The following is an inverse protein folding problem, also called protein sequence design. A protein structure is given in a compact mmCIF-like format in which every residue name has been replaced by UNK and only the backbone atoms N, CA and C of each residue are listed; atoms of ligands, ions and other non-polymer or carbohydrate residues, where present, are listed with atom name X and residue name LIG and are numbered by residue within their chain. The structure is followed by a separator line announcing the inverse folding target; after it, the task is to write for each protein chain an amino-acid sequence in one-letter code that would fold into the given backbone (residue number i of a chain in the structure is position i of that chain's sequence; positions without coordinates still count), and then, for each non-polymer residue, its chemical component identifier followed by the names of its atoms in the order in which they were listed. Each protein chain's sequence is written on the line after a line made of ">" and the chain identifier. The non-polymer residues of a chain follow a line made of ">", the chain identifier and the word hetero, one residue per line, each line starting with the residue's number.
data_IF_842033781599
#
_entry.id   IF_842033781599
#
_cell.length_a   1.000
_cell.length_b   1.000
_cell.length_c   1.000
_cell.angle_alpha   90.00
_cell.angle_beta   90.00
_cell.angle_gamma   90.00
#
_symmetry.space_group_name_H-M   'P 1'
#
loop_
_entity.id
_entity.type
_entity.pdbx_description
1 polymer ?
#
# COMPACT_ATOMS: atom_id res chain seq x y z
N UNK A 1 68.85 -56.03 -29.99
CA UNK A 1 68.79 -55.11 -31.26
C UNK A 1 67.26 -54.91 -30.91
N UNK A 2 66.49 -53.44 -30.88
CA UNK A 2 65.23 -52.83 -31.22
C UNK A 2 64.06 -53.50 -31.73
N UNK A 3 63.05 -53.15 -31.09
CA UNK A 3 61.85 -52.47 -31.48
C UNK A 3 61.19 -53.62 -32.96
N UNK A 4 59.83 -53.26 -32.98
CA UNK A 4 59.40 -52.27 -33.66
C UNK A 4 57.52 -52.56 -33.07
N UNK A 5 56.95 -51.37 -33.61
CA UNK A 5 55.53 -50.94 -33.52
C UNK A 5 54.64 -51.95 -33.38
N UNK A 6 53.14 -52.07 -33.51
CA UNK A 6 51.87 -50.77 -32.94
C UNK A 6 50.70 -51.28 -33.17
N UNK A 7 49.23 -50.31 -32.89
CA UNK A 7 48.26 -50.71 -33.67
C UNK A 7 47.23 -52.07 -32.47
N UNK A 8 46.65 -50.98 -31.49
CA UNK A 8 45.41 -51.35 -31.62
C UNK A 8 44.57 -52.50 -31.58
N UNK A 9 43.14 -52.36 -31.01
CA UNK A 9 42.18 -53.34 -31.12
C UNK A 9 42.08 -53.93 -29.43
N UNK A 10 40.77 -54.21 -28.94
CA UNK A 10 39.26 -53.71 -29.19
C UNK A 10 38.53 -54.06 -28.29
N UNK A 11 37.21 -52.89 -27.61
CA UNK A 11 36.33 -53.48 -26.85
C UNK A 11 35.85 -54.66 -27.15
N UNK A 12 35.93 -55.56 -26.28
CA UNK A 12 34.54 -57.06 -26.04
C UNK A 12 35.61 -57.65 -24.47
N UNK A 13 34.09 -57.57 -23.24
CA UNK A 13 32.60 -57.49 -23.18
C UNK A 13 32.46 -58.78 -21.95
N UNK A 14 30.90 -58.72 -21.63
CA UNK A 14 30.72 -59.73 -20.60
C UNK A 14 31.07 -59.64 -19.00
N UNK A 15 29.97 -59.04 -18.52
CA UNK A 15 29.48 -59.63 -17.11
C UNK A 15 30.03 -60.73 -16.18
N UNK A 16 30.40 -60.29 -15.32
CA UNK A 16 30.30 -61.05 -14.11
C UNK A 16 30.54 -60.03 -12.78
N UNK A 17 29.45 -59.55 -11.62
CA UNK A 17 28.85 -60.47 -10.81
C UNK A 17 29.75 -61.01 -9.42
N UNK A 18 29.25 -60.55 -8.18
CA UNK A 18 30.07 -60.97 -7.25
C UNK A 18 29.38 -62.55 -6.59
N UNK A 19 30.74 -62.53 -6.05
CA UNK A 19 30.38 -62.76 -4.35
C UNK A 19 31.38 -61.81 -3.97
N UNK A 20 31.70 -61.47 -2.04
CA UNK A 20 30.67 -61.75 -1.14
C UNK A 20 31.21 -62.55 -0.20
N UNK A 21 31.39 -62.60 0.62
CA UNK A 21 32.49 -62.80 2.37
C UNK A 21 33.75 -63.66 2.07
N UNK A 22 34.00 -64.30 2.99
CA UNK A 22 34.36 -64.22 4.28
C UNK A 22 36.02 -64.09 4.82
N UNK A 23 36.15 -63.82 6.15
CA UNK A 23 35.59 -63.81 7.24
C UNK A 23 36.00 -62.55 8.24
N UNK A 24 35.89 -62.26 9.12
CA UNK A 24 36.20 -61.59 10.91
C UNK A 24 37.88 -62.49 10.95
N UNK A 25 38.17 -61.95 12.33
CA UNK A 25 38.01 -60.83 13.39
C UNK A 25 39.43 -60.00 13.84
N UNK A 26 38.93 -59.26 14.70
CA UNK A 26 39.70 -58.44 15.61
C UNK A 26 41.28 -58.16 15.91
N UNK A 27 42.25 -57.38 16.03
CA UNK A 27 43.23 -57.07 17.01
C UNK A 27 43.41 -55.20 16.82
N UNK A 28 44.01 -54.83 18.09
CA UNK A 28 43.56 -53.77 18.37
C UNK A 28 44.27 -52.46 18.30
N UNK A 29 44.03 -51.58 18.58
CA UNK A 29 44.53 -50.23 18.77
C UNK A 29 46.28 -49.57 17.98
N UNK A 30 45.84 -48.91 17.03
CA UNK A 30 46.92 -47.35 17.67
C UNK A 30 46.18 -46.41 16.79
N UNK A 31 46.33 -45.02 17.34
CA UNK A 31 46.17 -44.05 16.92
C UNK A 31 46.88 -43.46 15.72
N UNK A 32 45.67 -43.15 14.72
CA UNK A 32 45.86 -42.20 13.47
C UNK A 32 44.94 -41.79 13.49
N UNK A 33 45.32 -39.98 12.98
CA UNK A 33 44.64 -38.93 12.67
C UNK A 33 43.01 -38.49 12.76
N UNK A 34 42.93 -37.90 13.19
CA UNK A 34 41.95 -37.38 13.99
C UNK A 34 41.58 -36.58 12.65
N UNK A 35 40.35 -37.16 12.12
CA UNK A 35 39.28 -36.54 10.59
C UNK A 35 38.48 -35.44 11.50
N UNK A 36 38.26 -34.53 11.10
CA UNK A 36 38.16 -33.00 11.68
C UNK A 36 36.62 -33.25 11.23
N UNK A 37 35.99 -33.80 11.67
CA UNK A 37 34.39 -33.89 11.46
C UNK A 37 33.45 -33.39 12.39
N UNK A 38 33.48 -32.18 12.60
CA UNK A 38 32.03 -31.01 13.36
C UNK A 38 31.80 -29.67 12.54
N UNK A 39 31.77 -30.31 11.14
CA UNK A 39 30.79 -29.20 10.80
C UNK A 39 29.52 -29.19 11.12
N UNK A 40 28.59 -28.22 11.63
CA UNK A 40 27.40 -28.06 12.38
C UNK A 40 26.37 -28.93 11.25
N UNK A 41 25.40 -30.15 11.52
CA UNK A 41 24.43 -29.73 10.96
C UNK A 41 23.45 -28.58 11.03
N UNK A 42 23.12 -27.73 9.56
CA UNK A 42 23.16 -26.02 10.17
C UNK A 42 21.23 -26.34 10.32
N UNK A 43 20.69 -25.93 11.33
CA UNK A 43 19.15 -25.99 11.76
C UNK A 43 18.51 -25.43 10.70
N UNK A 44 17.39 -26.85 10.10
CA UNK A 44 16.44 -26.39 9.01
C UNK A 44 16.15 -24.82 9.32
N UNK A 45 15.98 -24.20 10.51
CA UNK A 45 14.79 -22.98 10.89
C UNK A 45 16.47 -21.99 10.43
N UNK A 46 17.97 -22.25 10.72
CA UNK A 46 18.65 -21.42 10.28
C UNK A 46 18.76 -21.51 8.73
N UNK A 47 18.51 -22.37 7.76
CA UNK A 47 18.26 -22.59 6.09
C UNK A 47 17.09 -22.32 5.98
N UNK A 48 16.47 -21.85 6.30
CA UNK A 48 15.00 -21.12 6.05
C UNK A 48 15.30 -19.61 6.27
N UNK A 49 16.05 -19.08 7.64
CA UNK A 49 15.94 -17.67 7.66
C UNK A 49 17.54 -17.26 6.58
N UNK A 50 18.36 -18.03 6.33
CA UNK A 50 19.48 -17.63 5.21
C UNK A 50 18.80 -17.65 3.95
N UNK A 51 17.56 -18.86 3.75
CA UNK A 51 16.91 -18.12 2.41
C UNK A 51 15.93 -17.18 1.83
N UNK A 52 15.55 -16.77 3.49
CA UNK A 52 14.48 -15.40 3.40
C UNK A 52 15.48 -14.14 3.95
N UNK A 53 16.96 -14.38 4.00
CA UNK A 53 17.52 -13.38 3.96
C UNK A 53 17.42 -12.42 2.77
N UNK A 54 17.08 -10.90 2.80
CA UNK A 54 16.67 -10.85 1.55
C UNK A 54 17.95 -9.64 1.07
N UNK A 55 18.59 -10.53 -0.16
CA UNK A 55 19.36 -9.97 -0.85
C UNK A 55 18.55 -9.71 -2.42
N UNK A 56 18.00 -8.69 -1.90
CA UNK A 56 17.28 -8.42 -2.85
C UNK A 56 17.52 -6.77 -2.98
N UNK A 57 17.34 -5.87 -4.72
CA UNK A 57 18.04 -4.94 -5.03
C UNK A 57 16.40 -4.16 -4.02
N UNK A 58 17.51 -2.75 -3.74
CA UNK A 58 16.51 -1.80 -3.30
C UNK A 58 14.85 -1.76 -3.97
N UNK A 59 14.81 -1.95 -5.05
CA UNK A 59 13.57 -1.60 -5.63
C UNK A 59 12.78 -3.02 -4.69
N UNK A 60 12.82 -4.19 -4.07
CA UNK A 60 12.10 -5.29 -3.58
C UNK A 60 11.98 -4.73 -2.60
N UNK A 61 12.93 -3.72 -2.02
CA UNK A 61 12.91 -3.88 -0.43
C UNK A 61 11.77 -2.46 -0.25
N UNK A 62 11.19 -1.91 -1.10
CA UNK A 62 10.43 -0.50 -1.71
C UNK A 62 9.25 -1.32 -2.07
N UNK A 63 9.14 -2.28 -2.96
CA UNK A 63 7.96 -2.90 -2.93
C UNK A 63 7.50 -3.45 -2.04
N UNK A 64 7.74 -4.72 -1.19
CA UNK A 64 7.98 -5.01 -0.07
C UNK A 64 6.93 -5.04 0.85
N UNK A 65 7.72 -3.65 1.15
CA UNK A 65 6.89 -2.30 2.30
C UNK A 65 5.81 -1.70 1.94
N UNK A 66 5.82 -1.32 0.36
CA UNK A 66 4.09 -1.13 0.01
C UNK A 66 2.97 -2.33 0.11
N UNK A 67 3.71 -3.11 0.09
CA UNK A 67 2.76 -4.71 -0.32
C UNK A 67 1.98 -4.95 1.54
N UNK A 68 3.49 -4.51 2.37
CA UNK A 68 2.87 -4.79 3.84
C UNK A 68 1.86 -3.83 4.21
N UNK A 69 2.18 -2.48 3.64
CA UNK A 69 1.22 -1.24 4.20
C UNK A 69 -0.29 -1.63 3.84
N UNK A 70 -0.37 -1.81 2.39
CA UNK A 70 -1.36 -2.38 1.72
C UNK A 70 -2.54 -3.84 2.48
N UNK A 71 -1.54 -4.38 2.84
CA UNK A 71 -1.90 -5.53 3.70
C UNK A 71 -2.54 -4.99 5.01
N UNK A 72 -1.75 -4.02 5.70
CA UNK A 72 -2.24 -3.40 6.93
C UNK A 72 -3.28 -2.80 6.88
N UNK A 73 -3.38 -1.90 5.60
CA UNK A 73 -4.85 -0.96 5.54
C UNK A 73 -5.80 -2.10 5.05
N UNK A 74 -5.78 -3.37 4.24
CA UNK A 74 -7.00 -3.83 4.26
C UNK A 74 -7.65 -4.28 5.19
N UNK A 75 -6.53 -4.53 6.46
CA UNK A 75 -6.95 -5.42 7.58
C UNK A 75 -7.83 -4.38 8.51
N UNK A 76 -7.40 -3.54 8.27
CA UNK A 76 -8.22 -2.26 8.86
C UNK A 76 -9.90 -1.87 8.48
N UNK A 77 -9.42 -1.73 6.58
CA UNK A 77 -10.61 -1.60 6.38
C UNK A 77 -11.88 -3.00 6.66
N UNK A 78 -11.15 -4.12 6.82
CA UNK A 78 -12.45 -5.54 7.02
C UNK A 78 -12.80 -4.93 8.80
N UNK A 79 -12.28 -4.18 9.58
CA UNK A 79 -13.03 -3.70 10.57
C UNK A 79 -13.55 -3.01 10.89
N UNK A 80 -13.82 -1.92 9.82
CA UNK A 80 -14.62 -0.75 9.50
C UNK A 80 -15.86 -1.19 9.23
N UNK A 81 -17.03 -1.07 9.93
CA UNK A 81 -18.91 -1.41 9.36
C UNK A 81 -19.05 -0.74 8.11
N UNK A 82 -18.88 -1.19 7.17
CA UNK A 82 -19.38 -0.52 5.72
C UNK A 82 -21.02 -0.75 5.91
N UNK A 83 -21.69 0.20 5.44
CA UNK A 83 -23.24 0.37 5.78
C UNK A 83 -23.59 -0.21 4.68
N UNK A 84 -24.71 -0.86 5.06
CA UNK A 84 -25.66 -2.03 4.46
C UNK A 84 -26.22 -1.20 2.70
N UNK A 85 -26.59 -2.14 1.76
CA UNK A 85 -27.34 -1.65 0.71
C UNK A 85 -28.40 -1.14 0.50
N UNK A 86 -28.98 -0.64 1.59
CA UNK A 86 -30.42 -0.07 1.40
C UNK A 86 -30.66 1.01 2.86
N UNK A 87 -29.56 1.28 3.47
CA UNK A 87 -29.06 1.97 4.39
C UNK A 87 -27.94 3.00 3.52
N UNK A 88 -27.24 2.93 2.94
CA UNK A 88 -26.27 3.57 1.67
C UNK A 88 -27.56 4.28 0.36
N UNK A 89 -28.39 3.57 0.38
CA UNK A 89 -29.05 4.27 -0.33
C UNK A 89 -30.54 5.27 0.15
N UNK A 90 -30.71 5.23 1.59
CA UNK A 90 -31.34 6.06 2.12
C UNK A 90 -30.55 7.85 2.90
N UNK A 91 -29.17 7.26 2.84
CA UNK A 91 -28.16 8.15 3.11
C UNK A 91 -28.50 9.38 1.82
N UNK A 92 -27.49 8.37 0.73
CA UNK A 92 -27.55 8.85 -0.47
C UNK A 92 -28.81 10.02 -1.54
N UNK A 93 -30.02 9.24 -0.33
CA UNK A 93 -31.32 9.86 -1.37
C UNK A 93 -31.61 11.07 -0.08
N UNK A 94 -31.03 11.14 0.67
CA UNK A 94 -30.96 12.36 1.56
C UNK A 94 -30.17 13.95 1.22
N UNK A 95 -28.87 13.27 1.00
CA UNK A 95 -27.95 14.18 0.31
C UNK A 95 -28.38 14.44 -1.29
N UNK A 96 -28.89 13.54 -1.74
CA UNK A 96 -29.36 14.30 -3.44
C UNK A 96 -30.11 15.34 -3.29
N UNK A 97 -31.47 15.09 -2.04
CA UNK A 97 -32.34 16.26 -2.00
C UNK A 97 -31.95 17.47 -1.32
N UNK A 98 -30.54 16.79 -0.81
CA UNK A 98 -30.29 18.57 -0.45
C UNK A 98 -29.48 19.22 -0.87
N UNK A 99 -28.59 18.38 -1.89
CA UNK A 99 -28.22 18.73 -2.78
C UNK A 99 -28.88 20.01 -4.17
N UNK A 100 -30.39 18.93 -4.48
CA UNK A 100 -31.12 19.54 -5.04
C UNK A 100 -31.66 20.72 -4.39
N UNK A 101 -32.30 20.91 -3.25
CA UNK A 101 -32.53 21.72 -2.61
C UNK A 101 -31.65 22.86 -2.69
N UNK A 102 -30.02 23.19 -2.56
CA UNK A 102 -29.04 23.67 -2.20
C UNK A 102 -28.95 24.31 -3.95
N UNK A 103 -29.24 23.92 -4.86
CA UNK A 103 -28.84 24.04 -6.21
C UNK A 103 -29.99 25.11 -6.74
N UNK A 104 -31.44 24.62 -6.30
CA UNK A 104 -32.69 25.51 -6.73
C UNK A 104 -31.98 26.89 -5.90
N UNK A 105 -31.68 26.93 -4.12
CA UNK A 105 -31.44 28.37 -4.17
C UNK A 105 -30.41 29.27 -4.30
N UNK A 106 -29.48 28.70 -4.77
CA UNK A 106 -28.30 28.71 -5.28
C UNK A 106 -28.60 29.48 -6.57
N UNK A 107 -29.41 28.45 -7.49
CA UNK A 107 -29.67 29.35 -8.81
C UNK A 107 -30.53 29.89 -8.86
N UNK A 108 -31.57 30.15 -7.96
CA UNK A 108 -32.55 31.61 -7.99
C UNK A 108 -31.73 32.58 -7.35
N UNK A 109 -30.80 32.42 -6.52
CA UNK A 109 -29.97 33.90 -5.80
C UNK A 109 -28.93 33.82 -7.38
N UNK A 110 -28.26 33.04 -7.70
CA UNK A 110 -27.23 33.20 -9.23
C UNK A 110 -27.99 34.26 -10.63
N UNK A 111 -29.11 33.54 -10.04
CA UNK A 111 -30.64 34.27 -11.82
C UNK A 111 -30.93 35.65 -10.69
N UNK A 112 -31.38 35.99 -9.81
CA UNK A 112 -31.74 37.04 -9.31
C UNK A 112 -30.58 37.99 -9.38
N UNK A 113 -29.33 38.11 -8.83
CA UNK A 113 -28.07 38.65 -9.26
C UNK A 113 -27.47 38.84 -10.76
N UNK A 114 -27.57 37.93 -11.46
CA UNK A 114 -27.65 38.20 -12.67
C UNK A 114 -28.44 38.85 -13.23
N UNK A 115 -29.47 39.48 -13.42
CA UNK A 115 -30.47 39.93 -14.27
C UNK A 115 -30.63 41.49 -12.54
N UNK A 116 -30.43 41.39 -11.83
CA UNK A 116 -29.60 42.25 -10.71
C UNK A 116 -28.22 43.13 -11.91
N UNK A 117 -27.27 42.06 -12.11
CA UNK A 117 -26.02 43.03 -12.70
C UNK A 117 -26.58 43.62 -14.34
N UNK A 118 -27.48 42.65 -14.90
CA UNK A 118 -27.77 43.06 -15.97
C UNK A 118 -28.34 44.51 -16.26
N UNK A 119 -29.69 44.90 -14.99
CA UNK A 119 -30.68 46.61 -15.05
C UNK A 119 -29.16 46.96 -14.53
N UNK A 120 -28.35 47.14 -13.73
CA UNK A 120 -27.28 47.92 -13.12
C UNK A 120 -26.51 48.10 -13.79
N UNK A 121 -25.81 47.36 -15.08
CA UNK A 121 -24.96 47.52 -16.18
C UNK A 121 -25.76 49.09 -16.78
N UNK A 122 -26.99 48.89 -17.36
CA UNK A 122 -27.50 49.49 -18.34
C UNK A 122 -28.24 50.66 -17.72
N UNK A 123 -28.36 50.70 -16.39
CA UNK A 123 -28.70 51.87 -15.38
C UNK A 123 -27.86 51.99 -13.96
N UNK A 124 -26.55 52.36 -14.06
CA UNK A 124 -25.64 52.53 -12.95
C UNK A 124 -26.20 53.00 -11.89
N UNK A 125 -27.48 53.97 -11.57
CA UNK A 125 -27.83 54.32 -10.61
C UNK A 125 -28.88 52.69 -9.33
N UNK A 126 -29.19 52.13 -10.59
CA UNK A 126 -29.55 50.53 -9.55
C UNK A 126 -28.43 49.68 -8.97
N UNK A 127 -27.15 49.70 -10.13
CA UNK A 127 -25.98 49.29 -8.92
C UNK A 127 -25.57 49.93 -7.65
N UNK A 128 -25.68 51.48 -8.09
CA UNK A 128 -25.20 52.58 -6.82
C UNK A 128 -26.25 52.18 -5.43
N UNK A 129 -27.60 51.93 -5.77
CA UNK A 129 -28.26 51.82 -4.04
C UNK A 129 -28.47 50.28 -3.97
N UNK A 130 -28.31 49.70 -4.54
CA UNK A 130 -28.30 48.51 -4.09
C UNK A 130 -26.70 48.00 -3.44
N UNK A 131 -25.26 48.92 -4.07
CA UNK A 131 -24.07 48.38 -3.53
C UNK A 131 -24.31 49.22 -1.62
N UNK A 132 -24.81 50.51 -2.03
CA UNK A 132 -25.21 51.19 -0.49
C UNK A 132 -26.30 50.74 0.04
N UNK A 133 -27.00 49.74 -0.02
CA UNK A 133 -28.40 49.06 1.09
C UNK A 133 -27.49 48.15 1.21
N UNK A 134 -26.80 47.24 0.48
CA UNK A 134 -26.11 45.85 0.84
C UNK A 134 -24.67 45.78 1.88
N UNK A 135 -23.88 47.37 1.37
CA UNK A 135 -22.99 47.82 2.52
C UNK A 135 -23.61 47.90 3.83
N UNK A 136 -24.78 48.94 3.94
CA UNK A 136 -25.83 49.45 5.39
C UNK A 136 -26.03 48.10 6.20
N UNK A 137 -26.71 47.09 5.53
CA UNK A 137 -26.76 45.94 5.66
C UNK A 137 -25.89 45.12 6.59
N UNK A 138 -24.72 45.08 5.65
CA UNK A 138 -23.43 44.17 6.31
C UNK A 138 -23.03 45.65 7.43
N UNK A 139 -23.03 46.78 7.36
CA UNK A 139 -22.01 47.61 8.44
C UNK A 139 -23.13 47.46 9.74
N UNK A 140 -24.63 47.80 9.58
CA UNK A 140 -25.44 47.08 10.71
C UNK A 140 -25.23 45.60 11.14
N UNK A 141 -25.36 44.37 10.61
CA UNK A 141 -25.15 43.35 11.06
C UNK A 141 -23.10 43.21 11.71
N UNK A 142 -22.46 43.72 11.32
CA UNK A 142 -21.02 43.71 11.69
C UNK A 142 -21.04 45.33 13.05
N UNK A 143 -21.61 45.94 13.27
CA UNK A 143 -21.82 47.32 14.17
C UNK A 143 -22.64 46.29 15.25
N UNK A 144 -23.75 45.04 14.80
CA UNK A 144 -24.45 44.43 16.04
C UNK A 144 -23.53 43.43 16.48
N UNK A 145 -23.10 42.61 15.89
CA UNK A 145 -21.89 41.35 16.35
C UNK A 145 -20.84 41.70 16.93
N UNK A 146 -19.52 42.85 16.24
CA UNK A 146 -18.83 43.33 17.24
C UNK A 146 -19.08 44.03 18.07
N UNK A 147 -20.16 44.54 18.70
CA UNK A 147 -20.69 45.63 19.89
C UNK A 147 -20.61 44.54 20.88
N UNK A 148 -21.69 43.11 20.57
CA UNK A 148 -21.80 42.57 21.23
C UNK A 148 -20.67 41.88 22.16
N UNK A 149 -19.44 41.89 21.40
CA UNK A 149 -18.70 41.17 21.78
C UNK A 149 -17.16 42.04 22.77
N UNK A 150 -17.55 43.13 22.71
CA UNK A 150 -16.77 44.20 23.72
C UNK A 150 -16.95 43.94 25.40
N UNK A 151 -18.36 43.81 25.73
CA UNK A 151 -19.13 44.00 26.91
C UNK A 151 -18.03 42.81 28.25
N UNK A 152 -17.98 41.85 27.76
CA UNK A 152 -17.33 40.84 28.62
C UNK A 152 -15.59 41.02 29.37
N UNK A 153 -15.52 42.07 29.34
CA UNK A 153 -13.73 43.05 29.39
C UNK A 153 -13.81 43.71 30.74
N UNK A 154 -14.44 43.67 31.20
CA UNK A 154 -14.09 44.09 32.83
C UNK A 154 -15.16 43.40 34.47
#
# INVERSE_FOLDING_TARGET
>A
MPADDSVKQKNAKTNAVEPVSEVEEATEETRGLTAAKGRPTPSRRQLEEEQDAPQGNFLTRFIRGIVEYFQGVRSEVDKVVWPTRPETRRLSTVVIIVLIVAAIILGIISGVFAELFRLGLQNPLVLIVFMFLGAGVLYLIGRFVFGASQESRY
#
